data_IF_057268255297
#
_entry.id   IF_057268255297
#
_cell.length_a   1.000
_cell.length_b   1.000
_cell.length_c   1.000
_cell.angle_alpha   90.00
_cell.angle_beta   90.00
_cell.angle_gamma   90.00
#
_symmetry.space_group_name_H-M   'P 1'
#
loop_
_entity.id
_entity.type
_entity.pdbx_description
1 polymer ?
#
# COMPACT_ATOMS: atom_id res chain seq x y z
N UNK A 1 -14.27 -20.43 25.40
CA UNK A 1 -13.24 -20.25 23.86
C UNK A 1 -12.23 -19.87 24.63
N UNK A 2 -10.93 -19.79 24.41
CA UNK A 2 -10.13 -19.49 24.84
C UNK A 2 -9.59 -18.04 24.05
N UNK A 3 -9.41 -16.93 24.56
CA UNK A 3 -9.41 -15.45 23.16
C UNK A 3 -8.16 -16.25 22.96
N UNK A 4 -7.95 -15.70 21.17
CA UNK A 4 -6.79 -15.90 20.58
C UNK A 4 -5.95 -14.76 20.52
N UNK A 5 -4.49 -15.25 20.75
CA UNK A 5 -3.34 -14.02 20.96
C UNK A 5 -3.33 -12.82 20.33
N UNK A 6 -2.58 -12.05 20.59
CA UNK A 6 -2.15 -11.02 19.73
C UNK A 6 -0.74 -11.61 19.52
N UNK A 7 -0.60 -10.83 17.97
CA UNK A 7 0.85 -11.60 17.81
C UNK A 7 2.01 -9.78 17.67
N UNK A 8 3.27 -10.05 18.21
CA UNK A 8 4.10 -8.61 17.58
C UNK A 8 5.34 -9.40 17.02
N UNK A 9 5.49 -9.11 15.31
CA UNK A 9 6.36 -10.00 14.69
C UNK A 9 7.51 -8.89 14.18
N UNK A 10 8.73 -9.43 14.53
CA UNK A 10 9.56 -8.46 13.93
C UNK A 10 10.61 -9.49 13.08
N UNK A 11 11.24 -8.68 11.94
CA UNK A 11 11.97 -9.81 10.69
C UNK A 11 13.62 -9.47 10.93
N UNK A 12 14.83 -10.13 10.75
CA UNK A 12 15.86 -9.20 10.21
C UNK A 12 15.95 -9.68 8.73
N UNK A 13 14.80 -9.86 8.23
CA UNK A 13 14.83 -10.34 6.46
C UNK A 13 14.61 -8.97 6.00
N UNK A 14 15.77 -8.69 5.35
CA UNK A 14 15.39 -7.40 4.02
C UNK A 14 14.90 -7.66 2.61
N UNK A 15 14.42 -8.95 2.29
CA UNK A 15 13.97 -9.19 1.02
C UNK A 15 12.29 -8.44 0.84
N UNK A 16 12.57 -7.42 0.30
CA UNK A 16 10.89 -6.89 0.06
C UNK A 16 9.89 -8.32 -0.30
N UNK A 17 10.34 -9.05 -1.39
CA UNK A 17 9.37 -10.14 -1.73
C UNK A 17 9.23 -11.03 -0.61
N UNK A 18 9.70 -11.10 -0.24
CA UNK A 18 9.44 -12.19 1.13
C UNK A 18 9.19 -11.81 2.24
N UNK A 19 8.84 -10.03 2.66
CA UNK A 19 8.25 -9.46 3.65
C UNK A 19 7.12 -9.08 2.98
N UNK A 20 6.75 -8.77 2.22
CA UNK A 20 5.53 -9.01 1.37
C UNK A 20 4.91 -10.08 1.46
N UNK A 21 5.44 -11.24 0.82
CA UNK A 21 4.39 -12.78 1.02
C UNK A 21 4.22 -12.47 2.55
N UNK A 22 5.10 -12.54 3.78
CA UNK A 22 4.57 -12.75 4.72
C UNK A 22 3.83 -11.56 5.43
N UNK A 23 3.70 -10.68 5.30
CA UNK A 23 2.75 -9.48 5.23
C UNK A 23 0.96 -10.47 4.90
N UNK A 24 1.29 -10.81 3.43
CA UNK A 24 -0.09 -11.49 2.81
C UNK A 24 -0.23 -12.80 4.00
N UNK A 25 0.44 -13.74 4.06
CA UNK A 25 0.32 -14.63 4.58
C UNK A 25 -0.14 -14.72 6.20
N UNK A 26 0.05 -13.34 6.64
CA UNK A 26 0.17 -13.38 7.68
C UNK A 26 -1.49 -12.74 8.49
N UNK A 27 -2.12 -12.07 7.28
CA UNK A 27 -3.15 -11.83 7.32
C UNK A 27 -4.27 -13.18 7.00
N UNK A 28 -3.48 -14.53 6.49
CA UNK A 28 -4.29 -15.20 6.52
C UNK A 28 -4.18 -16.31 8.21
N UNK A 29 -3.26 -15.30 9.10
CA UNK A 29 -3.48 -16.21 10.42
C UNK A 29 -4.08 -15.38 11.44
N UNK A 30 -4.51 -13.21 11.21
CA UNK A 30 -5.79 -13.21 11.39
C UNK A 30 -6.93 -13.84 11.73
N UNK A 31 -7.78 -13.74 12.76
CA UNK A 31 -9.27 -13.58 12.70
C UNK A 31 -10.11 -12.87 11.59
N UNK A 32 -10.85 -13.09 11.00
CA UNK A 32 -11.67 -13.06 9.89
C UNK A 32 -12.87 -13.10 10.10
N UNK A 33 -13.89 -11.91 9.87
CA UNK A 33 -15.10 -11.68 9.83
C UNK A 33 -15.91 -12.50 8.98
N UNK A 34 -15.31 -12.91 8.03
CA UNK A 34 -15.85 -14.09 7.10
C UNK A 34 -15.81 -15.24 6.85
N UNK A 35 -14.32 -15.78 7.86
CA UNK A 35 -14.33 -17.17 8.54
C UNK A 35 -13.95 -17.43 9.65
N UNK A 36 -14.03 -18.06 10.38
CA UNK A 36 -13.44 -18.86 11.51
C UNK A 36 -12.69 -20.40 11.52
N UNK A 37 -11.55 -20.22 10.59
CA UNK A 37 -11.22 -21.73 10.02
C UNK A 37 -9.64 -21.61 11.46
N UNK A 38 -9.24 -22.77 11.32
CA UNK A 38 -9.01 -23.53 12.52
C UNK A 38 -7.54 -22.81 12.37
N UNK A 39 -6.99 -22.36 11.54
CA UNK A 39 -5.84 -21.43 10.91
C UNK A 39 -5.83 -20.03 11.15
N UNK A 40 -6.88 -19.33 11.60
CA UNK A 40 -7.07 -18.01 12.12
C UNK A 40 -6.48 -18.16 13.52
N UNK A 41 -5.26 -17.86 13.60
CA UNK A 41 -4.40 -18.21 15.28
C UNK A 41 -4.67 -16.63 16.01
N UNK A 42 -4.42 -15.84 15.11
CA UNK A 42 -4.30 -14.62 16.20
C UNK A 42 -5.33 -13.32 15.96
N UNK A 43 -5.70 -12.57 17.36
CA UNK A 43 -7.05 -11.60 17.29
C UNK A 43 -6.52 -10.57 16.71
N UNK A 44 -5.04 -10.02 16.44
CA UNK A 44 -4.84 -8.51 16.40
C UNK A 44 -3.18 -9.05 15.89
N UNK A 45 -2.68 -8.52 14.66
CA UNK A 45 -1.28 -9.19 14.49
C UNK A 45 -0.30 -7.50 13.87
N UNK A 46 0.78 -7.38 14.80
CA UNK A 46 1.36 -6.37 14.58
C UNK A 46 3.20 -7.15 13.87
N UNK A 47 3.18 -6.41 12.78
CA UNK A 47 4.33 -7.07 12.15
C UNK A 47 5.26 -5.71 11.29
N UNK A 48 6.37 -5.72 12.48
CA UNK A 48 7.66 -4.79 11.49
C UNK A 48 8.57 -5.58 11.05
N UNK A 49 9.10 -4.22 10.23
CA UNK A 49 10.21 -4.91 8.83
C UNK A 49 10.62 -3.90 8.06
N UNK A 50 12.08 -4.32 7.45
CA UNK A 50 12.64 -3.25 6.57
C UNK A 50 12.84 -4.23 5.32
N UNK A 51 13.46 -3.25 4.24
CA UNK A 51 13.26 -3.69 3.11
C UNK A 51 15.11 -2.63 2.90
N UNK A 52 15.81 -3.80 2.27
CA UNK A 52 17.02 -2.90 1.62
C UNK A 52 16.89 -2.36 -0.02
N UNK A 53 17.48 -1.18 -0.27
CA UNK A 53 17.61 -0.96 -1.58
C UNK A 53 16.26 -0.93 -2.26
N UNK A 54 14.71 -0.57 -2.31
CA UNK A 54 13.70 -1.32 -2.93
C UNK A 54 13.04 -0.15 -3.31
N UNK A 55 12.47 -0.29 -4.24
CA UNK A 55 11.40 0.25 -4.72
C UNK A 55 10.00 -0.34 -4.95
N UNK A 56 9.07 0.38 -3.88
CA UNK A 56 7.71 -0.10 -3.51
C UNK A 56 6.74 0.50 -4.15
N UNK A 57 6.00 -0.10 -5.68
CA UNK A 57 4.48 0.41 -6.01
C UNK A 57 3.50 -0.03 -5.74
N UNK A 58 2.55 0.66 -5.83
CA UNK A 58 1.00 0.27 -5.46
C UNK A 58 0.76 -0.84 -6.13
N UNK A 59 -0.20 -1.93 -5.81
CA UNK A 59 -1.04 -2.78 -6.84
C UNK A 59 -1.71 -2.13 -8.52
N UNK A 60 -2.10 -1.62 -8.19
CA UNK A 60 -2.26 -0.66 -9.85
C UNK A 60 -1.72 0.19 -10.57
N UNK A 61 -0.51 0.29 -10.03
CA UNK A 61 0.85 1.61 -10.44
C UNK A 61 1.45 0.70 -11.89
N UNK A 62 1.78 1.29 -13.07
CA UNK A 62 3.02 1.14 -13.75
C UNK A 62 4.20 1.06 -13.34
N UNK A 63 4.78 -0.01 -13.01
CA UNK A 63 6.37 -0.54 -13.07
C UNK A 63 7.57 0.43 -13.65
N UNK A 64 7.17 0.72 -15.02
CA UNK A 64 8.07 2.02 -15.78
C UNK A 64 8.00 3.39 -15.21
N UNK A 65 6.58 3.41 -15.46
CA UNK A 65 6.04 4.67 -15.15
C UNK A 65 6.71 5.31 -13.93
N UNK A 66 6.40 4.43 -13.03
CA UNK A 66 6.93 5.16 -11.24
C UNK A 66 8.55 4.86 -11.19
N UNK A 67 8.93 4.08 -11.47
CA UNK A 67 10.15 3.50 -11.54
C UNK A 67 11.15 3.29 -12.59
N UNK A 68 12.57 3.86 -12.58
CA UNK A 68 13.65 3.55 -13.36
C UNK A 68 13.92 2.48 -12.84
N UNK A 69 13.35 1.48 -13.13
CA UNK A 69 13.72 -0.33 -12.96
C UNK A 69 14.82 -0.54 -13.54
N UNK A 70 15.48 -0.22 -14.75
CA UNK A 70 17.07 -0.80 -14.53
C UNK A 70 17.60 -0.51 -14.17
N UNK A 71 18.12 0.83 -14.16
CA UNK A 71 19.11 1.69 -12.98
C UNK A 71 18.62 1.19 -11.74
N UNK A 72 17.70 0.63 -11.06
CA UNK A 72 17.58 0.16 -9.76
C UNK A 72 17.95 -0.97 -9.53
N UNK A 73 17.70 -2.28 -10.83
CA UNK A 73 18.44 -3.59 -10.71
C UNK A 73 19.67 -3.61 -10.76
N UNK A 74 20.08 -2.71 -11.76
CA UNK A 74 22.14 -2.87 -11.87
C UNK A 74 22.47 -1.98 -10.93
N UNK A 75 22.15 -1.65 -9.76
CA UNK A 75 22.34 -0.75 -8.49
C UNK A 75 22.31 -1.63 -7.44
N UNK A 76 21.88 -3.41 -7.49
CA UNK A 76 21.42 -4.04 -7.14
C UNK A 76 19.84 -4.32 -6.11
N UNK A 77 19.17 -3.28 -6.48
CA UNK A 77 17.56 -3.28 -6.09
C UNK A 77 17.02 -3.50 -6.26
N UNK A 78 15.72 -3.55 -5.37
CA UNK A 78 14.55 -4.37 -5.73
C UNK A 78 13.35 -3.45 -6.05
N UNK A 79 12.47 -3.75 -7.52
CA UNK A 79 11.08 -3.50 -7.67
C UNK A 79 10.63 -4.36 -7.10
N UNK A 80 9.43 -3.52 -6.26
CA UNK A 80 8.51 -5.28 -5.93
C UNK A 80 6.90 -4.25 -5.73
N UNK A 81 5.72 -5.07 -5.74
CA UNK A 81 4.51 -4.78 -5.97
C UNK A 81 4.16 -5.16 -4.92
N UNK A 82 3.52 -4.15 -4.00
CA UNK A 82 2.67 -4.61 -2.64
C UNK A 82 0.76 -5.08 -3.15
N UNK A 83 0.23 -5.42 -2.40
CA UNK A 83 -1.18 -5.92 -2.54
C UNK A 83 -2.02 -4.79 -2.05
N UNK A 84 -1.47 -3.47 -1.68
CA UNK A 84 -2.51 -2.34 -1.45
C UNK A 84 -2.43 -1.29 -2.70
N UNK A 85 -3.03 -0.60 -2.31
CA UNK A 85 -2.51 0.89 -3.36
C UNK A 85 -2.13 1.68 -3.22
N UNK A 86 -1.98 3.03 -3.44
CA UNK A 86 -1.60 4.13 -3.54
C UNK A 86 -0.19 4.09 -4.69
N UNK A 87 0.31 5.52 -4.07
CA UNK A 87 1.90 5.62 -4.80
C UNK A 87 2.94 5.00 -4.40
N UNK A 88 4.12 5.24 -5.04
CA UNK A 88 5.25 4.57 -5.34
C UNK A 88 6.54 5.06 -4.44
N UNK A 89 6.70 3.99 -3.26
CA UNK A 89 7.88 4.53 -2.37
C UNK A 89 9.15 4.20 -2.34
N UNK A 90 9.85 4.56 -1.97
CA UNK A 90 11.34 3.87 -1.69
C UNK A 90 11.48 3.43 -0.47
N UNK A 91 12.13 2.50 -0.77
CA UNK A 91 12.71 1.91 0.83
C UNK A 91 14.30 0.94 1.00
N UNK A 92 15.06 1.93 2.48
CA UNK A 92 15.72 1.14 2.56
C UNK A 92 15.95 1.09 4.29
N UNK A 93 17.13 0.59 4.91
CA UNK A 93 17.54 0.35 6.20
C UNK A 93 16.96 1.05 7.11
N UNK A 94 16.95 2.85 6.82
CA UNK A 94 16.42 3.75 7.23
C UNK A 94 14.86 3.89 7.30
N UNK A 95 14.30 2.64 6.87
CA UNK A 95 12.68 2.85 6.77
C UNK A 95 12.64 1.72 7.50
N UNK A 96 11.48 2.14 8.75
CA UNK A 96 10.70 0.65 9.54
C UNK A 96 9.69 1.16 8.89
N UNK A 97 9.29 -0.50 8.39
CA UNK A 97 7.71 -0.52 7.65
C UNK A 97 7.16 -1.50 8.95
N UNK A 98 5.38 -0.81 9.04
CA UNK A 98 4.76 -1.54 9.82
C UNK A 98 3.49 -1.93 9.29
N UNK A 99 2.86 -3.53 9.80
CA UNK A 99 1.69 -3.52 9.23
C UNK A 99 0.83 -3.68 10.80
N UNK A 100 -0.11 -3.74 10.51
CA UNK A 100 -0.96 -3.53 11.66
C UNK A 100 -2.38 -4.47 10.73
N UNK A 101 -2.46 -6.18 11.62
CA UNK A 101 -3.62 -6.40 10.54
C UNK A 101 -4.52 -6.71 11.99
N UNK A 102 -5.66 -6.80 11.45
CA UNK A 102 -7.19 -7.23 12.23
C UNK A 102 -8.41 -7.81 11.26
N UNK A 103 -9.27 -7.98 11.97
CA UNK A 103 -10.42 -8.74 11.90
C UNK A 103 -10.73 -7.44 10.91
N UNK A 104 -11.85 -6.99 9.45
CA UNK A 104 -11.93 -6.19 9.04
C UNK A 104 -13.04 -5.50 10.03
N UNK A 105 -14.05 -5.76 10.79
CA UNK A 105 -14.95 -5.17 11.58
C UNK A 105 -13.98 -4.35 12.98
N UNK A 106 -12.83 -4.63 12.73
CA UNK A 106 -12.22 -3.79 14.07
C UNK A 106 -10.83 -2.45 13.36
N UNK A 107 -10.18 -2.87 11.98
CA UNK A 107 -9.87 -2.30 11.31
C UNK A 107 -10.45 -0.77 11.50
N UNK A 108 -10.88 -0.01 12.09
CA UNK A 108 -11.02 1.39 11.90
C UNK A 108 -9.59 2.46 11.65
N UNK A 109 -9.61 3.05 10.56
CA UNK A 109 -8.47 3.60 10.37
C UNK A 109 -7.73 4.50 10.89
N UNK A 110 -9.24 5.83 12.00
CA UNK A 110 -8.36 6.46 12.71
C UNK A 110 -7.78 6.18 14.10
N UNK A 111 -8.18 5.23 14.33
CA UNK A 111 -7.47 4.30 15.25
C UNK A 111 -6.45 3.43 15.02
N UNK A 112 -5.96 3.35 13.80
CA UNK A 112 -4.80 2.59 13.24
C UNK A 112 -3.86 3.63 13.74
N UNK A 113 -4.11 4.52 12.72
CA UNK A 113 -3.37 6.20 12.52
C UNK A 113 -2.96 6.10 14.06
N UNK A 114 -3.78 6.26 15.25
CA UNK A 114 -3.52 6.58 16.38
C UNK A 114 -2.68 5.85 17.10
N UNK A 115 -2.14 4.42 16.76
CA UNK A 115 -1.25 3.41 16.91
C UNK A 115 0.40 4.44 16.68
N UNK A 116 0.34 4.87 15.38
CA UNK A 116 1.72 6.03 15.30
C UNK A 116 1.61 6.88 15.54
N UNK A 117 0.26 7.85 15.69
CA UNK A 117 0.82 8.96 16.69
C UNK A 117 1.29 8.86 18.30
N UNK A 118 0.37 7.74 18.91
CA UNK A 118 0.75 7.77 20.05
C UNK A 118 2.06 7.43 20.09
N UNK A 119 2.53 6.56 19.66
CA UNK A 119 3.86 6.13 19.33
C UNK A 119 4.84 7.14 19.24
N UNK A 120 4.86 7.68 18.84
CA UNK A 120 5.39 9.40 18.37
C UNK A 120 5.34 10.15 19.62
N UNK A 121 4.13 10.35 19.26
CA UNK A 121 4.28 11.05 21.24
C UNK A 121 4.82 10.50 22.02
N UNK A 122 4.75 9.38 22.48
CA UNK A 122 5.68 8.82 23.36
C UNK A 122 7.66 8.33 23.33
N UNK A 123 7.56 9.14 22.17
CA UNK A 123 9.10 9.15 21.97
C UNK A 123 9.41 11.08 21.76
N UNK A 124 8.28 11.37 22.16
CA UNK A 124 8.95 13.28 22.22
C UNK A 124 8.42 13.75 20.87
N UNK A 125 8.05 13.56 20.23
CA UNK A 125 7.74 13.42 18.43
C UNK A 125 6.20 14.18 18.20
N UNK A 126 5.95 15.41 18.23
CA UNK A 126 5.23 15.42 17.67
C UNK A 126 4.45 15.27 16.07
N UNK A 127 3.90 14.74 15.77
CA UNK A 127 3.14 14.36 14.58
C UNK A 127 1.96 14.19 14.42
N UNK A 128 1.06 14.91 13.18
CA UNK A 128 0.14 14.57 12.79
C UNK A 128 -0.73 13.90 11.30
N UNK A 129 -1.97 13.48 11.33
CA UNK A 129 -2.10 13.43 10.10
C UNK A 129 -2.58 14.01 9.20
N UNK A 130 -2.43 14.00 7.77
CA UNK A 130 -2.17 14.88 6.93
C UNK A 130 -3.03 14.17 5.78
N UNK A 131 -4.22 14.79 4.96
CA UNK A 131 -4.59 14.24 3.68
C UNK A 131 -5.00 12.94 3.87
N UNK A 132 -4.71 12.27 3.14
CA UNK A 132 -5.63 10.75 2.89
C UNK A 132 -4.25 9.22 4.07
N UNK A 133 -3.49 10.02 3.55
CA UNK A 133 -2.54 8.72 4.37
C UNK A 133 -1.22 8.96 4.44
N UNK A 134 -0.81 10.34 5.08
CA UNK A 134 0.44 10.54 5.54
C UNK A 134 0.10 11.03 6.91
N UNK A 135 1.16 11.46 7.08
CA UNK A 135 1.47 11.22 9.05
C UNK A 135 3.10 12.65 8.68
N UNK A 136 2.85 13.62 9.19
CA UNK A 136 4.00 14.87 9.19
C UNK A 136 4.14 14.90 10.60
N UNK A 137 6.12 15.20 10.41
CA UNK A 137 6.11 16.09 11.58
C UNK A 137 6.85 16.74 10.85
N UNK A 138 6.48 18.33 11.75
CA UNK A 138 6.87 19.98 11.57
C UNK A 138 6.11 20.03 10.10
N UNK A 139 5.35 19.62 9.69
CA UNK A 139 4.67 19.53 8.20
C UNK A 139 5.66 18.93 6.60
N UNK A 140 6.61 17.87 7.17
CA UNK A 140 7.30 17.03 6.56
C UNK A 140 6.56 15.60 6.60
N UNK A 141 5.79 14.87 5.54
CA UNK A 141 5.56 13.43 5.84
C UNK A 141 6.95 12.24 6.36
N UNK A 142 6.58 12.01 7.19
CA UNK A 142 7.66 10.71 7.67
C UNK A 142 7.59 9.38 7.40
N UNK A 143 5.90 9.36 7.24
CA UNK A 143 4.94 8.16 7.17
C UNK A 143 3.76 8.36 5.99
N UNK A 144 4.06 7.64 5.54
CA UNK A 144 3.05 7.16 4.55
C UNK A 144 2.45 5.95 4.23
N UNK A 145 1.03 5.68 4.17
CA UNK A 145 0.05 4.72 4.88
C UNK A 145 -0.51 4.27 3.49
N UNK A 146 -0.84 2.47 3.53
CA UNK A 146 -2.16 2.12 2.60
C UNK A 146 -2.56 1.11 2.95
N UNK A 147 -3.87 0.27 2.41
CA UNK A 147 -5.04 -0.28 2.56
C UNK A 147 -5.11 -1.32 2.40
N UNK A 148 -5.59 -2.60 2.63
CA UNK A 148 -6.34 -3.63 1.70
C UNK A 148 -7.54 -4.16 2.98
N UNK A 149 -8.32 -4.64 2.30
CA UNK A 149 -9.52 -5.60 3.17
C UNK A 149 -9.46 -6.58 2.11
N UNK A 150 -9.56 -8.07 2.39
CA UNK A 150 -9.92 -8.93 2.09
C UNK A 150 -10.11 -10.17 3.04
N UNK A 151 -10.76 -10.86 2.38
CA UNK A 151 -11.80 -12.08 3.49
C UNK A 151 -11.99 -11.70 4.88
N UNK A 152 -12.67 -10.87 4.97
CA UNK A 152 -13.33 -10.39 6.12
C UNK A 152 -11.97 -9.95 7.31
N UNK A 153 -10.84 -9.77 6.81
CA UNK A 153 -9.59 -9.34 7.53
C UNK A 153 -8.78 -8.12 7.37
N UNK A 154 -8.52 -6.92 7.55
CA UNK A 154 -8.18 -5.55 7.14
C UNK A 154 -6.57 -5.53 7.25
N UNK A 155 -5.56 -4.98 6.46
CA UNK A 155 -4.52 -4.48 6.49
C UNK A 155 -4.36 -3.00 6.72
N UNK A 156 -3.78 -2.10 7.79
CA UNK A 156 -3.07 -1.14 7.20
C UNK A 156 -0.98 -0.52 7.81
N UNK A 157 -0.69 -1.20 6.67
CA UNK A 157 0.76 -0.72 6.51
C UNK A 157 1.15 0.14 6.03
N UNK A 158 2.69 1.08 6.70
CA UNK A 158 2.81 1.82 6.25
C UNK A 158 4.44 2.55 6.43
N UNK A 159 4.99 3.27 6.13
CA UNK A 159 6.51 3.58 6.44
C UNK A 159 6.61 4.39 7.35
N UNK A 160 7.62 4.40 8.31
CA UNK A 160 8.63 5.35 9.22
C UNK A 160 9.66 6.02 8.64
N UNK A 161 10.07 6.81 8.12
CA UNK A 161 11.42 7.36 7.33
C UNK A 161 12.12 7.38 8.81
N UNK A 162 12.92 6.87 9.35
CA UNK A 162 13.73 6.84 10.50
C UNK A 162 14.50 7.54 10.18
N UNK A 163 15.68 6.86 8.83
CA UNK A 163 16.86 7.79 8.71
C UNK A 163 17.10 7.47 7.19
N UNK A 164 16.05 7.56 6.69
CA UNK A 164 15.90 6.91 4.61
C UNK A 164 17.01 8.19 4.03
N UNK A 165 17.39 7.10 2.93
CA UNK A 165 18.18 8.40 1.87
C UNK A 165 17.23 8.81 0.73
N UNK A 166 16.84 9.95 1.32
CA UNK A 166 16.25 11.01 0.30
C UNK A 166 16.87 10.87 -1.24
N UNK A 167 17.80 11.50 -1.45
CA UNK A 167 19.12 10.83 -2.69
C UNK A 167 18.75 9.75 -3.23
N UNK A 168 18.66 8.76 -2.92
CA UNK A 168 18.24 7.52 -3.94
C UNK A 168 16.97 7.49 -3.56
N UNK A 169 15.80 7.84 -3.23
CA UNK A 169 14.50 8.27 -3.43
C UNK A 169 14.74 8.91 -4.56
N UNK A 170 15.18 9.84 -4.94
CA UNK A 170 14.85 10.75 -6.06
C UNK A 170 16.01 10.41 -7.15
N UNK A 171 16.65 9.21 -7.13
CA UNK A 171 17.26 8.80 -7.99
C UNK A 171 16.36 7.71 -8.39
N UNK A 172 15.70 6.74 -8.16
CA UNK A 172 14.99 5.64 -8.64
C UNK A 172 13.50 5.97 -8.45
N UNK A 173 12.90 6.65 -7.95
CA UNK A 173 11.49 7.60 -8.20
C UNK A 173 11.39 8.03 -10.04
N UNK A 174 10.68 7.91 -10.92
CA UNK A 174 10.02 8.82 -12.15
C UNK A 174 9.89 9.86 -11.18
N UNK A 175 10.09 10.68 -11.77
CA UNK A 175 9.93 12.10 -11.04
C UNK A 175 9.47 13.09 -12.72
N UNK A 176 8.40 13.50 -12.52
CA UNK A 176 7.93 13.75 -14.30
C UNK A 176 8.86 14.94 -14.78
N UNK A 177 9.45 15.03 -16.02
CA UNK A 177 10.47 15.85 -16.42
C UNK A 177 10.09 16.75 -16.55
N UNK A 178 11.31 17.68 -15.53
CA UNK A 178 11.49 18.89 -16.22
C UNK A 178 12.68 19.58 -14.87
N UNK A 179 12.61 19.22 -13.70
CA UNK A 179 13.66 19.77 -12.77
C UNK A 179 14.86 19.07 -12.68
N UNK A 180 16.06 20.08 -12.60
CA UNK A 180 17.75 19.59 -12.49
C UNK A 180 17.71 18.79 -11.15
N UNK A 181 18.58 17.80 -11.16
CA UNK A 181 18.75 16.77 -9.77
C UNK A 181 18.86 17.46 -8.55
N UNK A 182 19.53 18.68 -8.71
CA UNK A 182 19.20 19.54 -7.40
C UNK A 182 18.45 20.14 -6.96
N UNK A 183 17.65 20.46 -7.80
CA UNK A 183 15.79 21.15 -7.71
C UNK A 183 14.87 19.59 -7.29
N UNK A 184 14.76 18.69 -7.66
CA UNK A 184 13.98 17.67 -7.46
C UNK A 184 14.45 16.94 -6.03
N UNK A 185 15.67 16.98 -5.59
CA UNK A 185 16.23 16.85 -4.51
C UNK A 185 15.94 17.83 -3.46
N UNK A 186 16.12 18.77 -3.16
CA UNK A 186 15.28 20.14 -2.49
C UNK A 186 13.79 20.05 -2.39
N UNK A 187 13.05 19.70 -3.39
CA UNK A 187 11.48 19.55 -3.82
C UNK A 187 11.26 18.43 -2.85
N UNK A 188 11.94 17.13 -2.75
CA UNK A 188 11.94 16.20 -1.88
C UNK A 188 11.61 16.39 -0.51
N UNK A 189 13.14 16.82 -0.11
CA UNK A 189 13.14 17.21 1.51
C UNK A 189 12.55 18.48 2.05
N UNK A 190 11.47 18.73 1.31
CA UNK A 190 11.24 20.13 1.88
C UNK A 190 9.29 19.40 1.95
N UNK A 191 9.62 18.22 1.51
CA UNK A 191 7.99 17.58 1.44
C UNK A 191 7.96 16.09 2.53
N UNK A 192 9.47 15.67 2.94
CA UNK A 192 9.44 14.32 3.11
C UNK A 192 10.74 14.72 4.27
N UNK A 193 10.52 13.94 5.75
CA UNK A 193 11.56 14.02 6.64
C UNK A 193 12.00 12.84 7.37
N UNK A 194 13.34 12.65 8.40
CA UNK A 194 13.34 11.48 8.99
C UNK A 194 12.83 12.42 10.22
N UNK A 195 12.83 10.92 11.12
CA UNK A 195 12.04 11.28 12.74
C UNK A 195 13.47 11.69 13.27
N UNK A 196 14.94 11.03 13.22
CA UNK A 196 15.89 11.65 13.32
C UNK A 196 16.26 12.63 13.45
N UNK A 197 15.89 13.48 12.05
CA UNK A 197 15.58 14.89 12.30
C UNK A 197 15.33 15.75 13.21
N UNK A 198 14.19 15.68 13.86
CA UNK A 198 13.73 15.70 15.23
C UNK A 198 14.55 15.32 16.29
N UNK A 199 14.66 13.79 16.31
CA UNK A 199 15.48 13.64 17.65
C UNK A 199 16.63 12.40 17.10
N UNK A 200 17.95 12.83 16.97
CA UNK A 200 18.89 13.13 16.37
C UNK A 200 19.31 11.28 17.08
N UNK A 201 19.40 11.26 18.27
CA UNK A 201 19.79 9.87 19.06
C UNK A 201 18.49 8.55 19.37
N UNK A 202 17.60 9.10 18.53
CA UNK A 202 16.52 8.01 18.55
C UNK A 202 16.84 7.27 17.64
N UNK A 203 16.72 5.97 18.72
CA UNK A 203 17.21 4.24 18.09
C UNK A 203 15.79 3.53 17.27
N UNK A 204 16.52 2.88 16.42
CA UNK A 204 15.08 2.27 15.43
C UNK A 204 14.72 1.10 16.34
N UNK A 205 15.41 0.58 17.46
CA UNK A 205 14.73 -0.43 18.98
C UNK A 205 13.84 0.34 19.28
N UNK A 206 14.15 1.70 19.65
CA UNK A 206 12.91 2.47 20.34
C UNK A 206 11.93 3.18 19.61
N UNK A 207 12.08 3.27 18.74
CA UNK A 207 11.20 3.02 17.81
C UNK A 207 9.96 2.11 17.38
N UNK A 208 10.77 0.93 17.02
CA UNK A 208 9.96 -0.35 17.12
C UNK A 208 9.42 -0.81 18.43
N UNK A 209 9.68 -0.47 20.00
CA UNK A 209 9.45 -0.26 21.14
C UNK A 209 8.27 0.22 21.38
N UNK A 210 7.83 1.25 20.83
CA UNK A 210 7.03 2.64 21.19
C UNK A 210 5.75 2.32 20.22
N UNK A 211 6.23 1.54 18.59
CA UNK A 211 5.16 0.78 18.10
C UNK A 211 4.51 -0.31 18.65
N UNK A 212 5.28 -0.98 18.58
CA UNK A 212 4.61 -2.33 19.75
C UNK A 212 3.83 -1.69 21.05
N UNK A 213 4.40 -1.12 21.85
CA UNK A 213 3.86 -0.50 23.25
C UNK A 213 2.10 0.03 22.79
N UNK A 214 2.51 0.79 21.95
CA UNK A 214 0.36 1.59 21.58
C UNK A 214 0.14 0.71 20.89
N UNK A 215 0.72 -0.23 19.56
CA UNK A 215 -0.09 -1.49 19.32
C UNK A 215 -1.00 -1.98 20.55
N UNK A 216 0.18 -3.11 21.49
CA UNK A 216 -0.89 -3.51 22.53
C UNK A 216 -2.03 -3.14 23.62
N UNK A 217 -1.01 -1.53 23.58
CA UNK A 217 -1.89 -1.01 24.34
C UNK A 217 -3.63 -0.85 23.96
N UNK A 218 -3.40 -0.43 22.52
CA UNK A 218 -4.66 -0.57 22.11
C UNK A 218 -5.78 -1.89 21.42
N UNK A 219 -4.63 -2.89 20.93
CA UNK A 219 -5.55 -3.83 20.96
C UNK A 219 -5.18 -5.42 21.31
N UNK A 220 -4.27 -5.66 22.52
CA UNK A 220 -4.11 -6.32 23.09
C UNK A 220 -4.62 -6.31 24.62
N UNK A 221 -5.50 -5.62 25.09
CA UNK A 221 -6.12 -5.92 26.18
C UNK A 221 -6.67 -6.96 26.70
N UNK A 222 -6.53 -7.55 27.77
CA UNK A 222 -6.82 -8.56 28.13
C UNK A 222 -6.54 -9.85 27.30
N UNK A 223 -5.75 -9.71 26.37
CA UNK A 223 -5.06 -10.75 25.64
C UNK A 223 -3.77 -11.19 25.84
N UNK A 224 -3.21 -12.52 25.66
CA UNK A 224 -1.61 -12.59 25.85
C UNK A 224 -1.47 -12.47 24.32
N UNK A 225 0.30 -12.02 24.84
CA UNK A 225 0.51 -11.48 23.77
C UNK A 225 1.92 -12.50 23.41
N UNK A 226 2.02 -12.97 21.99
CA UNK A 226 3.22 -13.55 21.60
C UNK A 226 4.01 -12.54 20.99
N UNK A 227 5.40 -12.53 20.85
CA UNK A 227 6.19 -11.86 20.32
C UNK A 227 7.22 -13.03 19.88
N UNK A 228 7.25 -13.06 18.40
CA UNK A 228 8.00 -14.28 17.63
C UNK A 228 8.67 -13.37 17.19
N UNK A 229 9.94 -14.46 16.22
CA UNK A 229 11.04 -13.81 15.58
C UNK A 229 10.33 -15.02 13.96
N UNK A 230 10.59 -14.70 12.88
CA UNK A 230 10.00 -15.22 11.61
C UNK A 230 10.44 -16.78 11.89
N UNK A 231 11.06 -17.48 12.10
CA UNK A 231 11.63 -19.04 11.59
C UNK A 231 10.66 -19.53 12.51
N UNK A 232 10.02 -19.41 12.87
CA UNK A 232 8.06 -19.69 13.42
C UNK A 232 7.34 -19.99 11.36
N UNK A 233 7.91 -19.61 10.71
CA UNK A 233 6.81 -19.10 9.75
C UNK A 233 7.47 -19.76 8.90
N UNK A 234 8.63 -19.98 8.39
CA UNK A 234 9.67 -20.33 7.51
C UNK A 234 9.52 -21.13 6.76
N UNK A 235 9.15 -21.89 7.20
CA UNK A 235 8.46 -23.61 6.34
C UNK A 235 6.92 -24.07 5.93
N UNK A 236 6.06 -23.37 5.68
CA UNK A 236 5.00 -23.18 5.57
C UNK A 236 5.27 -22.72 3.72
N UNK A 237 4.29 -23.86 3.15
CA UNK A 237 4.53 -23.65 1.64
C UNK A 237 3.49 -22.60 1.57
N UNK A 238 2.27 -22.34 1.91
CA UNK A 238 1.69 -21.13 1.82
C UNK A 238 2.74 -19.90 1.19
N UNK A 239 3.34 -19.89 2.53
CA UNK A 239 4.50 -18.86 2.25
C UNK A 239 5.52 -18.44 1.16
N UNK A 240 5.89 -19.78 0.65
CA UNK A 240 6.71 -20.14 -0.08
C UNK A 240 6.16 -19.69 -1.11
N UNK A 241 4.71 -20.27 -1.56
CA UNK A 241 3.60 -19.97 -3.00
C UNK A 241 3.62 -18.50 -2.97
N UNK A 242 3.52 -17.64 -1.90
CA UNK A 242 3.37 -16.41 -1.79
C UNK A 242 4.55 -15.51 -1.99
N UNK A 243 6.00 -16.50 -1.94
CA UNK A 243 7.21 -15.65 -2.17
C UNK A 243 7.04 -15.50 -3.79
N UNK A 244 6.75 -16.96 -4.19
CA UNK A 244 7.24 -16.88 -5.50
C UNK A 244 6.51 -16.09 -6.36
N UNK A 245 5.22 -15.62 -5.97
CA UNK A 245 4.14 -14.73 -6.98
C UNK A 245 4.96 -13.10 -6.60
N UNK A 246 5.21 -12.95 -5.15
CA UNK A 246 5.74 -12.06 -4.45
C UNK A 246 7.02 -11.33 -5.68
N UNK A 247 8.06 -12.18 -6.26
CA UNK A 247 9.23 -12.40 -6.82
C UNK A 247 9.24 -12.71 -8.28
N UNK A 248 8.24 -13.08 -8.43
CA UNK A 248 7.53 -13.35 -10.03
C UNK A 248 7.53 -11.65 -11.10
N UNK A 249 8.32 -12.03 -12.50
CA UNK A 249 7.82 -10.63 -13.26
C UNK A 249 6.68 -10.46 -13.15
N UNK A 250 5.91 -11.43 -13.74
CA UNK A 250 4.21 -11.36 -13.58
C UNK A 250 3.70 -10.27 -12.68
N UNK A 251 3.91 -10.63 -11.56
CA UNK A 251 3.53 -9.79 -10.40
C UNK A 251 4.30 -8.46 -9.86
N UNK A 252 5.42 -8.59 -10.26
CA UNK A 252 6.18 -7.43 -10.14
C UNK A 252 5.52 -5.88 -11.21
N UNK A 253 6.13 -6.34 -12.15
CA UNK A 253 5.93 -5.62 -13.57
C UNK A 253 4.83 -5.46 -13.91
N UNK A 254 3.76 -6.56 -13.76
CA UNK A 254 2.85 -6.60 -13.95
C UNK A 254 2.13 -6.86 -15.64
N UNK A 255 1.65 -7.24 -15.90
CA UNK A 255 0.87 -7.01 -17.79
C UNK A 255 0.96 -5.35 -18.26
N UNK A 256 1.46 -5.52 -19.57
CA UNK A 256 1.18 -4.56 -20.54
C UNK A 256 0.02 -5.19 -21.58
N UNK A 257 -0.97 -3.92 -21.76
CA UNK A 257 -1.80 -4.28 -23.11
C UNK A 257 -1.21 -3.78 -24.02
N UNK A 258 -1.32 -3.77 -24.80
CA UNK A 258 -1.71 -3.04 -26.19
C UNK A 258 -3.10 -2.11 -26.43
N UNK A 259 -3.00 -0.78 -26.72
CA UNK A 259 -4.08 0.16 -26.53
C UNK A 259 -4.72 0.45 -27.61
N UNK A 260 -5.83 0.80 -28.09
CA UNK A 260 -6.40 1.46 -29.24
C UNK A 260 -6.86 3.14 -29.06
N UNK A 261 -6.78 3.23 -27.33
CA UNK A 261 -7.66 4.16 -26.87
C UNK A 261 -7.40 4.77 -25.12
N UNK A 262 -6.65 5.57 -25.15
CA UNK A 262 -6.25 5.91 -23.64
C UNK A 262 -6.93 7.23 -22.88
N UNK A 263 -7.22 7.05 -21.90
CA UNK A 263 -8.05 8.44 -21.31
C UNK A 263 -7.65 8.40 -19.71
N UNK A 264 -6.92 9.35 -19.19
CA UNK A 264 -6.53 9.60 -18.36
C UNK A 264 -7.33 10.60 -17.55
N UNK A 265 -7.99 10.64 -16.06
CA UNK A 265 -8.53 11.17 -15.46
C UNK A 265 -7.87 12.90 -14.83
N UNK A 266 -6.58 13.08 -14.92
CA UNK A 266 -5.80 13.98 -14.21
C UNK A 266 -5.79 13.57 -12.90
N UNK A 267 -5.47 14.83 -12.08
CA UNK A 267 -5.11 14.57 -10.32
C UNK A 267 -7.19 14.86 -9.99
N UNK A 268 -7.82 13.76 -9.29
CA UNK A 268 -8.30 13.42 -8.75
C UNK A 268 -8.47 13.28 -6.77
N UNK A 269 -9.54 13.75 -6.56
CA UNK A 269 -9.70 13.25 -4.29
C UNK A 269 -8.90 12.17 -4.03
N UNK A 270 -9.08 11.18 -5.25
CA UNK A 270 -8.77 9.89 -4.45
C UNK A 270 -8.02 9.43 -5.23
N UNK A 271 -6.88 10.33 -5.98
CA UNK A 271 -5.75 9.87 -7.08
C UNK A 271 -5.80 10.30 -8.76
N UNK A 272 -5.13 9.29 -9.59
CA UNK A 272 -5.47 9.47 -10.73
C UNK A 272 -5.33 7.93 -11.48
N UNK A 273 -6.34 7.88 -12.09
CA UNK A 273 -6.22 6.51 -13.38
C UNK A 273 -6.08 7.38 -14.68
N UNK A 274 -5.41 6.08 -15.23
CA UNK A 274 -5.01 5.44 -16.43
C UNK A 274 -5.78 5.03 -17.07
N UNK A 275 -6.15 4.50 -18.09
CA UNK A 275 -7.48 3.68 -18.58
C UNK A 275 -7.21 3.38 -20.65
N UNK A 276 -6.52 2.61 -20.25
CA UNK A 276 -6.24 1.45 -21.39
C UNK A 276 -6.80 0.64 -22.52
N UNK A 277 -7.50 1.19 -23.35
CA UNK A 277 -8.85 0.13 -23.97
C UNK A 277 -7.85 -0.66 -25.08
N UNK A 278 -8.57 -1.85 -25.25
CA UNK A 278 -8.57 -2.81 -26.65
C UNK A 278 -9.66 -2.64 -26.96
N UNK A 279 -9.82 -2.16 -28.05
CA UNK A 279 -11.31 -2.42 -28.88
C UNK A 279 -11.15 -3.28 -29.52
N UNK A 280 -12.65 -4.03 -29.94
CA UNK A 280 -12.69 -5.37 -31.36
C UNK A 280 -14.15 -5.18 -31.38
N UNK A 281 -14.96 -4.47 -32.80
CA UNK A 281 -15.93 -4.26 -33.49
C UNK A 281 -16.45 -3.70 -32.65
N UNK A 282 -16.52 -2.61 -31.76
CA UNK A 282 -16.86 -1.21 -31.23
C UNK A 282 -17.32 -1.87 -29.98
N UNK A 283 -16.83 -3.01 -29.34
CA UNK A 283 -16.37 -3.29 -27.75
C UNK A 283 -15.39 -3.26 -26.98
N UNK A 284 -15.45 -3.08 -26.14
CA UNK A 284 -13.83 -3.12 -24.97
C UNK A 284 -13.62 -4.24 -25.03
N UNK A 285 -12.47 -5.39 -25.83
CA UNK A 285 -12.23 -6.89 -25.94
C UNK A 285 -11.71 -6.60 -24.30
N UNK A 286 -10.40 -5.33 -24.19
CA UNK A 286 -9.84 -5.68 -22.76
C UNK A 286 -9.60 -4.45 -22.24
N UNK A 287 -8.89 -4.28 -20.97
CA UNK A 287 -9.45 -3.12 -20.30
C UNK A 287 -7.89 -2.68 -19.38
N UNK A 288 -7.08 -1.92 -18.93
CA UNK A 288 -5.44 -1.98 -17.88
C UNK A 288 -6.12 -0.70 -17.52
N UNK A 289 -6.44 -0.65 -15.94
CA UNK A 289 -6.43 0.30 -15.55
C UNK A 289 -4.94 0.85 -14.63
N UNK A 290 -4.99 2.33 -15.23
CA UNK A 290 -3.04 2.31 -13.85
C UNK A 290 -3.75 3.77 -12.77
N UNK A 291 -3.30 3.17 -11.88
CA UNK A 291 -3.55 4.04 -10.25
C UNK A 291 -2.92 4.31 -9.16
N UNK A 292 -2.63 5.82 -8.89
CA UNK A 292 -2.38 5.53 -8.07
C UNK A 292 -3.23 5.59 -6.70
N UNK A 293 -4.77 5.11 -6.59
CA UNK A 293 -5.97 5.55 -5.55
C UNK A 293 -5.70 4.52 -4.75
N UNK A 294 -5.87 4.69 -3.37
CA UNK A 294 -5.76 3.95 -2.34
C UNK A 294 -6.73 2.23 -2.71
N UNK A 295 -7.94 2.90 -2.80
CA UNK A 295 -8.73 1.84 -3.03
C UNK A 295 -8.29 0.37 -4.39
N UNK A 296 -7.31 -0.22 -4.15
CA UNK A 296 -7.28 -1.14 -5.48
C UNK A 296 -8.13 -2.01 -5.68
N UNK A 297 -9.04 -2.79 -5.04
CA UNK A 297 -10.06 -3.53 -5.81
C UNK A 297 -10.97 -2.64 -6.55
N UNK A 298 -11.42 -1.41 -6.02
CA UNK A 298 -11.99 -1.03 -7.31
C UNK A 298 -11.16 -0.36 -8.45
N UNK A 299 -10.41 -0.46 -8.82
CA UNK A 299 -9.40 -0.17 -9.73
C UNK A 299 -9.43 -1.62 -10.62
N UNK A 300 -9.29 -3.07 -9.85
CA UNK A 300 -9.87 -3.65 -10.16
C UNK A 300 -11.33 -4.16 -11.08
N UNK A 301 -12.03 -3.68 -9.95
CA UNK A 301 -13.45 -3.87 -10.67
C UNK A 301 -13.73 -3.42 -11.97
N UNK A 302 -13.27 -1.64 -11.69
CA UNK A 302 -13.49 -1.29 -13.39
C UNK A 302 -12.74 -1.96 -14.62
N UNK A 303 -11.55 -2.45 -13.94
CA UNK A 303 -11.24 -3.23 -15.45
C UNK A 303 -12.16 -4.33 -15.78
N UNK A 304 -12.69 -5.47 -14.61
CA UNK A 304 -13.72 -5.85 -14.97
C UNK A 304 -15.38 -5.98 -15.56
N UNK A 305 -15.66 -4.53 -14.82
CA UNK A 305 -16.94 -4.57 -15.35
C UNK A 305 -17.37 -3.89 -16.38
N UNK A 306 -16.04 -2.80 -17.40
CA UNK A 306 -16.21 -2.66 -18.40
C UNK A 306 -15.71 -3.60 -20.00
N UNK A 307 -15.20 -4.59 -19.67
CA UNK A 307 -14.98 -5.43 -20.32
C UNK A 307 -16.54 -5.91 -21.34
N UNK A 308 -16.03 -5.78 -22.60
CA UNK A 308 -17.30 -6.51 -23.09
C UNK A 308 -18.23 -5.26 -23.94
N UNK A 309 -17.87 -3.94 -22.72
CA UNK A 309 -19.46 -3.69 -22.75
C UNK A 309 -18.68 -1.96 -24.38
N UNK A 310 -19.90 -1.72 -24.88
CA UNK A 310 -19.31 -0.52 -26.06
C UNK A 310 -19.13 0.26 -25.81
N UNK A 311 -17.98 0.43 -26.50
CA UNK A 311 -17.40 2.27 -26.48
C UNK A 311 -18.16 3.06 -26.86
N UNK A 312 -18.81 3.75 -25.80
CA UNK A 312 -20.21 3.87 -25.64
C UNK A 312 -20.28 4.90 -23.82
N UNK A 313 -20.24 6.15 -24.02
CA UNK A 313 -20.17 6.93 -22.69
C UNK A 313 -21.51 6.04 -21.88
N UNK A 314 -23.05 6.08 -22.41
CA UNK A 314 -23.31 5.77 -21.39
C UNK A 314 -23.74 4.42 -20.98
N UNK A 315 -23.34 3.53 -22.17
CA UNK A 315 -23.07 2.00 -21.72
C UNK A 315 -22.07 1.88 -20.22
N UNK A 316 -21.00 2.67 -20.63
CA UNK A 316 -20.05 2.39 -19.94
C UNK A 316 -20.77 2.92 -17.93
N UNK A 317 -21.05 4.28 -18.11
CA UNK A 317 -21.24 4.55 -16.98
C UNK A 317 -22.48 4.14 -16.46
N UNK A 318 -23.46 2.84 -16.90
CA UNK A 318 -24.47 2.44 -16.82
C UNK A 318 -23.74 0.94 -15.99
N UNK A 319 -22.66 0.52 -16.61
CA UNK A 319 -21.82 -0.03 -15.82
C UNK A 319 -20.74 -0.02 -14.86
N UNK A 320 -20.27 1.07 -14.55
CA UNK A 320 -19.83 1.42 -13.61
C UNK A 320 -20.43 1.91 -12.02
N UNK A 321 -22.39 2.11 -12.45
CA UNK A 321 -22.93 2.25 -11.26
C UNK A 321 -22.88 1.03 -10.40
N UNK A 322 -22.83 -0.20 -11.90
CA UNK A 322 -22.77 -1.73 -10.54
C UNK A 322 -22.02 -2.34 -9.97
N UNK A 323 -20.72 -1.08 -9.29
CA UNK A 323 -19.85 -1.33 -8.63
C UNK A 323 -19.72 -0.33 -7.16
N UNK A 324 -20.34 0.53 -7.63
CA UNK A 324 -20.71 1.30 -6.27
C UNK A 324 -20.40 0.98 -4.78
N UNK A 325 -21.87 -0.27 -4.64
CA UNK A 325 -21.72 -0.96 -3.27
C UNK A 325 -20.92 -2.28 -3.40
N UNK A 326 -19.55 -2.52 -4.65
CA UNK A 326 -19.50 -3.49 -4.41
C UNK A 326 -17.76 -3.30 -3.02
N UNK A 327 -17.77 -4.41 -2.27
CA UNK A 327 -16.22 -4.43 -2.05
C UNK A 327 -16.31 -3.50 -0.42
N UNK A 328 -15.00 -3.35 -0.32
CA UNK A 328 -14.88 -1.86 1.51
C UNK A 328 -14.70 -0.92 0.70
N UNK A 329 -14.97 0.48 1.07
CA UNK A 329 -14.82 1.57 0.64
C UNK A 329 -13.40 1.95 1.64
N UNK A 330 -12.66 2.85 1.04
CA UNK A 330 -11.56 3.09 1.17
C UNK A 330 -11.28 4.40 1.50
N UNK A 331 -11.76 5.44 2.39
CA UNK A 331 -11.36 7.04 2.43
C UNK A 331 -11.99 7.55 1.68
N UNK A 332 -12.76 7.39 0.27
CA UNK A 332 -13.33 8.14 -0.43
C UNK A 332 -14.63 7.05 -0.85
N UNK A 333 -15.81 7.26 -0.60
CA UNK A 333 -16.89 6.70 -1.19
C UNK A 333 -16.91 6.43 -2.92
N UNK A 334 -16.99 5.16 -3.28
CA UNK A 334 -17.29 4.73 -4.09
C UNK A 334 -17.95 5.81 -5.56
N UNK A 335 -19.40 6.08 -5.10
CA UNK A 335 -20.32 6.74 -5.94
C UNK A 335 -19.26 7.51 -6.25
N UNK A 336 -18.77 8.50 -5.42
CA UNK A 336 -17.97 9.57 -5.98
C UNK A 336 -16.69 9.00 -6.95
N UNK A 337 -15.71 8.41 -6.54
CA UNK A 337 -15.00 7.81 -7.54
C UNK A 337 -15.89 7.43 -8.96
N UNK A 338 -16.97 6.65 -8.70
CA UNK A 338 -17.65 6.61 -10.22
C UNK A 338 -18.17 7.53 -10.72
N UNK A 339 -18.75 8.46 -9.92
CA UNK A 339 -19.17 10.07 -10.91
C UNK A 339 -17.69 10.42 -11.33
N UNK A 340 -16.79 10.58 -10.59
CA UNK A 340 -15.81 11.35 -11.38
C UNK A 340 -15.23 11.09 -12.46
N UNK A 341 -14.87 9.26 -12.28
CA UNK A 341 -14.51 8.36 -13.99
C UNK A 341 -15.39 8.92 -15.02
N UNK A 342 -17.14 8.85 -14.97
CA UNK A 342 -17.99 8.93 -15.63
C UNK A 342 -17.71 9.86 -16.51
N UNK A 343 -17.69 11.03 -15.47
CA UNK A 343 -17.27 12.36 -16.07
C UNK A 343 -16.08 12.00 -16.99
N UNK A 344 -15.62 12.08 -16.46
CA UNK A 344 -14.06 11.56 -17.70
C UNK A 344 -14.01 10.72 -18.65
N UNK A 345 -14.82 9.97 -18.71
CA UNK A 345 -15.32 9.04 -19.91
C UNK A 345 -16.08 9.94 -21.09
N UNK A 346 -17.17 10.87 -20.72
CA UNK A 346 -18.18 11.33 -21.15
C UNK A 346 -17.42 12.53 -21.70
N UNK A 347 -16.15 13.32 -21.15
CA UNK A 347 -15.79 13.98 -21.71
C UNK A 347 -14.49 13.74 -23.13
N UNK A 348 -14.17 12.31 -23.07
CA UNK A 348 -12.98 11.79 -23.96
C UNK A 348 -14.02 10.75 -24.97
N UNK A 349 -15.10 10.16 -24.53
CA UNK A 349 -15.23 9.43 -25.92
C UNK A 349 -17.18 10.02 -25.99
N UNK A 350 -16.94 10.39 -27.43
CA UNK A 350 -18.29 11.01 -28.01
C UNK A 350 -19.50 10.06 -28.57
#
# INVERSE_FOLDING_TARGET
MTKKPVLLLSTDRTNPWHNLALEDYLMGLCKSDADDSGQRRYSAILYLWQNANTVVIGRNQNAWAECRCTLLEEDGGYLARRSTGGGAVYHDLGNLNFSIILPQSKLDLDESFKVILDAALSLGIQAERSGRNDILLDGKKFSGNAFRFSQGVGLHHGTLMFNSNFERLVHFLTVSDVKLKSKAIASVRSRVGNLRDAQADLSLSQLSEAVKKAFVERYGQDLEVEEVQIDEFERDEKLAALEEKYSSWDWRYGKTVPFDLEIETGRLAWGEARLGFEIKGGKIANLIVYSDALDGDFIDDISEILVGSRLDADDMANRLHQIVDQGVEILTPREQMVEDLIATIRANIS
#
